data_IF_224962390526
#
_entry.id   IF_224962390526
#
_cell.length_a   1.000
_cell.length_b   1.000
_cell.length_c   1.000
_cell.angle_alpha   90.00
_cell.angle_beta   90.00
_cell.angle_gamma   90.00
#
_symmetry.space_group_name_H-M   'P 1'
#
loop_
_entity.id
_entity.type
_entity.pdbx_description
1 polymer ?
#
# COMPACT_ATOMS: atom_id res chain seq x y z
N UNK A 1 16.04 1.12 -6.16
CA UNK A 1 14.64 0.10 -5.88
C UNK A 1 15.47 -1.27 -5.43
N UNK A 2 14.77 -1.65 -4.78
CA UNK A 2 15.23 -3.31 -3.76
C UNK A 2 14.12 -4.26 -3.90
N UNK A 3 14.15 -5.28 -3.55
CA UNK A 3 13.45 -6.28 -3.59
C UNK A 3 12.49 -6.76 -4.60
N UNK A 4 12.69 -6.04 -5.78
CA UNK A 4 11.47 -6.35 -6.71
C UNK A 4 11.02 -8.15 -7.14
N UNK A 5 12.01 -8.60 -6.62
CA UNK A 5 11.84 -10.53 -6.81
C UNK A 5 11.03 -11.06 -5.87
N UNK A 6 10.65 -9.79 -4.75
CA UNK A 6 9.55 -10.48 -4.14
C UNK A 6 7.93 -9.71 -4.42
N UNK A 7 8.44 -8.51 -4.87
CA UNK A 7 6.91 -8.52 -5.82
C UNK A 7 6.69 -9.06 -7.06
N UNK A 8 7.54 -9.72 -8.04
CA UNK A 8 7.07 -10.91 -8.41
C UNK A 8 7.05 -12.15 -8.29
N UNK A 9 7.43 -12.44 -7.17
CA UNK A 9 7.12 -13.42 -6.87
C UNK A 9 5.65 -13.84 -5.70
N UNK A 10 5.03 -12.80 -5.47
CA UNK A 10 3.60 -12.89 -4.90
C UNK A 10 2.60 -12.07 -5.95
N UNK A 11 3.23 -11.17 -7.02
CA UNK A 11 2.16 -10.80 -8.13
C UNK A 11 1.65 -11.89 -8.92
N UNK A 12 2.85 -13.02 -9.65
CA UNK A 12 2.85 -13.92 -10.45
C UNK A 12 2.49 -15.50 -10.31
N UNK A 13 1.34 -15.56 -10.40
CA UNK A 13 1.22 -17.57 -10.36
C UNK A 13 2.39 -18.36 -11.17
N UNK A 14 2.52 -19.30 -10.73
CA UNK A 14 3.60 -20.40 -11.49
C UNK A 14 3.05 -20.37 -12.72
N UNK A 15 1.41 -20.35 -13.57
CA UNK A 15 1.15 -20.08 -14.57
C UNK A 15 1.59 -18.85 -15.40
N UNK A 16 1.81 -17.82 -14.46
CA UNK A 16 2.26 -16.56 -15.45
C UNK A 16 0.86 -15.70 -15.18
N UNK A 17 0.02 -16.20 -14.79
CA UNK A 17 -1.09 -14.96 -14.30
C UNK A 17 -0.82 -14.29 -13.33
N UNK A 18 -1.39 -13.19 -13.29
CA UNK A 18 -1.42 -12.15 -12.02
C UNK A 18 -2.64 -12.74 -11.38
N UNK A 19 -1.84 -12.53 -9.75
CA UNK A 19 -2.99 -13.03 -8.63
C UNK A 19 -2.87 -12.10 -7.47
N UNK A 20 -4.31 -11.89 -6.86
CA UNK A 20 -4.66 -11.02 -6.09
C UNK A 20 -3.70 -10.74 -5.06
N UNK A 21 -2.94 -9.20 -4.38
CA UNK A 21 -2.68 -9.62 -3.62
C UNK A 21 -2.53 -7.88 -2.94
N UNK A 22 -2.58 -7.53 -1.34
CA UNK A 22 -2.23 -6.03 -1.01
C UNK A 22 -0.67 -5.63 -0.79
N UNK A 23 -0.48 -4.72 -1.06
CA UNK A 23 0.28 -3.71 -1.51
C UNK A 23 0.45 -2.72 -0.63
N UNK A 24 1.09 -2.72 0.53
CA UNK A 24 1.19 -2.25 1.73
C UNK A 24 2.28 -0.99 2.16
N UNK A 25 2.26 -0.04 0.88
CA UNK A 25 3.43 0.63 1.39
C UNK A 25 3.32 1.73 2.57
N UNK A 26 4.36 1.89 3.37
CA UNK A 26 4.46 3.34 4.44
C UNK A 26 3.73 4.80 3.50
N UNK A 27 3.40 5.72 3.74
CA UNK A 27 2.74 6.98 3.16
C UNK A 27 3.77 8.73 3.37
N UNK A 28 4.69 8.79 2.86
CA UNK A 28 5.51 10.41 3.31
C UNK A 28 4.97 11.14 2.50
N UNK A 29 4.03 11.06 1.15
CA UNK A 29 4.24 12.60 -0.14
C UNK A 29 2.75 12.20 -0.57
N UNK A 30 1.94 13.11 -1.48
CA UNK A 30 1.34 12.79 -2.69
C UNK A 30 1.76 12.51 -3.48
N UNK A 31 3.56 12.46 -3.17
CA UNK A 31 3.78 11.60 -4.79
C UNK A 31 4.28 10.07 -4.68
N UNK A 32 3.92 9.52 -3.26
CA UNK A 32 4.45 8.18 -3.49
C UNK A 32 3.46 6.83 -4.38
N UNK A 33 2.23 7.27 -4.26
CA UNK A 33 1.57 5.87 -5.50
C UNK A 33 2.22 6.32 -6.62
N UNK A 34 2.47 7.59 -7.02
CA UNK A 34 3.13 7.82 -8.68
C UNK A 34 4.46 7.29 -8.67
N UNK A 35 5.86 7.80 -7.69
CA UNK A 35 6.65 7.15 -7.76
C UNK A 35 6.82 5.50 -7.97
N UNK A 36 5.75 5.40 -6.83
CA UNK A 36 5.91 3.31 -6.39
C UNK A 36 5.18 2.63 -7.81
N UNK A 37 4.60 3.12 -8.42
CA UNK A 37 3.70 3.51 -9.57
C UNK A 37 5.03 2.73 -10.96
N UNK A 38 6.01 3.49 -11.02
CA UNK A 38 6.80 3.78 -11.84
C UNK A 38 7.70 2.90 -11.73
N UNK A 39 7.69 1.73 -10.57
CA UNK A 39 8.82 0.53 -9.99
C UNK A 39 7.71 -0.47 -10.61
N UNK A 40 6.38 -0.72 -11.09
CA UNK A 40 5.70 -1.83 -11.08
C UNK A 40 5.80 -2.40 -12.67
N UNK A 41 5.68 -3.79 -12.75
CA UNK A 41 5.65 -4.72 -14.14
C UNK A 41 4.61 -3.75 -14.64
N UNK A 42 4.35 -4.06 -16.06
CA UNK A 42 3.18 -3.40 -16.36
C UNK A 42 1.99 -4.38 -16.32
N UNK A 43 2.06 -5.29 -16.35
CA UNK A 43 0.68 -6.20 -15.52
C UNK A 43 0.15 -6.21 -14.24
N UNK A 44 1.36 -5.66 -13.47
CA UNK A 44 1.17 -5.26 -11.63
C UNK A 44 0.56 -3.91 -12.20
N UNK A 45 1.12 -2.57 -12.63
CA UNK A 45 0.86 -1.74 -12.96
C UNK A 45 -1.19 -1.52 -13.68
N UNK A 46 -1.56 -2.51 -14.50
CA UNK A 46 -2.39 -2.56 -14.88
C UNK A 46 -3.71 -3.18 -14.15
N UNK A 47 -3.45 -3.83 -13.19
CA UNK A 47 -4.40 -4.51 -12.28
C UNK A 47 -4.10 -4.17 -11.28
N UNK A 48 -3.51 -3.23 -10.55
CA UNK A 48 -3.95 -2.91 -9.09
C UNK A 48 -4.77 -1.61 -9.14
N UNK A 49 -5.08 -1.24 -7.73
CA UNK A 49 -6.15 -0.32 -7.61
C UNK A 49 -6.42 0.51 -5.87
N UNK A 50 -6.57 1.65 -6.09
CA UNK A 50 -6.82 2.10 -4.59
C UNK A 50 -7.97 2.64 -4.15
N UNK A 51 -8.57 2.78 -3.02
CA UNK A 51 -9.50 3.05 -2.35
C UNK A 51 -9.21 4.63 -2.13
N UNK A 52 -10.08 5.04 -2.05
CA UNK A 52 -9.60 7.00 -1.89
C UNK A 52 -10.99 7.94 -1.57
N UNK A 53 -10.39 9.19 -1.03
CA UNK A 53 -11.57 9.96 -0.65
C UNK A 53 -12.16 10.13 -2.21
N UNK A 54 -12.90 11.52 -2.74
CA UNK A 54 -13.56 11.87 -4.19
C UNK A 54 -13.51 12.78 -4.46
N UNK A 55 -12.50 13.62 -3.31
CA UNK A 55 -11.63 14.91 -3.63
C UNK A 55 -10.37 14.81 -4.66
N UNK A 56 -10.18 13.56 -4.72
CA UNK A 56 -9.30 13.27 -5.85
C UNK A 56 -9.75 13.26 -7.48
N UNK A 57 -10.77 13.34 -7.40
CA UNK A 57 -11.86 13.76 -8.50
C UNK A 57 -11.78 14.82 -8.90
N UNK A 58 -11.37 16.08 -8.26
CA UNK A 58 -11.76 17.14 -8.69
C UNK A 58 -10.98 18.07 -9.30
N UNK A 59 -11.22 18.48 -10.52
CA UNK A 59 -10.04 19.41 -11.52
C UNK A 59 -10.20 18.15 -12.56
N UNK A 60 -9.61 18.50 -13.83
CA UNK A 60 -9.10 17.97 -15.15
C UNK A 60 -7.42 16.85 -14.57
N UNK A 61 -6.92 17.68 -13.89
CA UNK A 61 -5.50 17.21 -13.58
C UNK A 61 -5.50 15.67 -12.38
N UNK A 62 -6.06 16.15 -11.18
CA UNK A 62 -6.64 15.34 -10.28
C UNK A 62 -7.62 14.21 -10.82
N UNK A 63 -8.38 14.79 -11.40
CA UNK A 63 -9.60 13.77 -12.53
C UNK A 63 -8.56 12.41 -13.20
N UNK A 64 -7.22 13.08 -14.21
CA UNK A 64 -6.64 12.01 -14.44
C UNK A 64 -5.73 11.21 -13.91
N UNK A 65 -5.45 11.78 -12.80
CA UNK A 65 -4.50 11.37 -11.44
C UNK A 65 -5.16 10.11 -11.05
N UNK A 66 -6.42 10.01 -10.53
CA UNK A 66 -7.41 8.97 -10.10
C UNK A 66 -7.41 8.00 -11.17
N UNK A 67 -7.83 8.24 -11.89
CA UNK A 67 -8.01 7.20 -13.29
C UNK A 67 -6.95 6.63 -13.93
N UNK A 68 -5.61 6.86 -13.48
CA UNK A 68 -4.55 6.39 -13.68
C UNK A 68 -4.55 5.45 -12.39
N UNK A 69 -4.57 5.78 -11.22
CA UNK A 69 -4.32 5.12 -9.94
C UNK A 69 -5.58 4.10 -9.73
N UNK A 70 -6.59 4.54 -10.49
CA UNK A 70 -7.75 3.72 -10.39
C UNK A 70 -8.24 3.72 -9.27
N UNK A 71 -8.64 4.92 -8.80
CA UNK A 71 -8.97 4.81 -7.17
C UNK A 71 -10.47 4.97 -7.05
N UNK A 72 -11.28 3.86 -6.26
CA UNK A 72 -13.08 3.89 -6.33
C UNK A 72 -13.12 5.04 -4.94
N UNK A 73 -13.90 5.62 -5.64
CA UNK A 73 -13.94 7.03 -4.86
C UNK A 73 -14.98 6.81 -3.90
N UNK A 74 -13.91 6.09 -2.82
CA UNK A 74 -15.00 5.93 -1.25
C UNK A 74 -14.23 6.56 -0.19
N UNK A 75 -14.33 8.06 0.52
CA UNK A 75 -13.81 8.26 1.47
C UNK A 75 -13.95 7.18 2.94
N UNK A 76 -12.15 6.64 3.37
CA UNK A 76 -12.36 5.66 4.45
C UNK A 76 -12.77 6.11 5.57
N UNK A 77 -12.60 7.48 5.25
CA UNK A 77 -12.79 8.31 6.85
C UNK A 77 -13.97 8.45 7.03
N UNK A 78 -15.14 8.65 6.44
CA UNK A 78 -16.50 8.78 6.47
C UNK A 78 -16.82 7.39 6.40
N UNK A 79 -16.33 6.86 5.47
CA UNK A 79 -16.58 5.40 4.97
C UNK A 79 -16.86 4.09 5.10
N UNK A 80 -15.29 3.58 5.98
CA UNK A 80 -14.93 2.54 6.74
C UNK A 80 -14.99 1.22 5.85
N UNK A 81 -16.58 1.27 6.14
CA UNK A 81 -17.10 -0.64 5.58
C UNK A 81 -17.62 -0.48 4.21
N UNK A 82 -17.45 0.65 3.71
CA UNK A 82 -17.54 0.78 2.49
C UNK A 82 -16.45 0.68 1.47
N UNK A 83 -15.54 1.27 2.06
CA UNK A 83 -14.09 1.44 1.55
C UNK A 83 -13.61 -0.16 1.87
N UNK A 84 -13.35 -1.07 2.91
CA UNK A 84 -13.29 -2.18 3.37
C UNK A 84 -13.95 -3.07 2.21
N UNK A 85 -15.39 -3.11 1.80
CA UNK A 85 -16.04 -3.59 1.09
C UNK A 85 -16.17 -3.94 -0.24
N UNK A 86 -15.16 -2.74 -0.82
CA UNK A 86 -14.75 -2.29 -2.36
C UNK A 86 -13.34 -2.86 -2.46
N UNK A 87 -12.84 -2.61 -1.62
CA UNK A 87 -11.48 -3.33 -1.53
C UNK A 87 -11.64 -5.42 -1.81
N UNK A 88 -12.00 -5.50 -0.71
CA UNK A 88 -12.26 -7.07 -0.71
C UNK A 88 -13.16 -7.19 -1.85
N UNK A 89 -14.53 -6.67 -2.39
CA UNK A 89 -14.33 -6.70 -4.16
C UNK A 89 -13.74 -7.19 -5.12
N UNK A 90 -12.81 -5.99 -4.82
CA UNK A 90 -11.46 -5.83 -5.92
C UNK A 90 -11.01 -7.24 -5.72
N UNK A 91 -9.91 -7.66 -4.85
CA UNK A 91 -9.33 -8.59 -4.49
C UNK A 91 -10.00 -9.53 -4.80
N UNK A 92 -11.72 -10.13 -4.56
CA UNK A 92 -12.27 -11.10 -5.40
C UNK A 92 -12.35 -11.20 -6.59
N UNK A 93 -12.05 -10.36 -7.46
CA UNK A 93 -11.96 -9.87 -9.14
C UNK A 93 -10.49 -10.20 -9.33
N UNK A 94 -9.70 -10.37 -8.76
CA UNK A 94 -7.84 -10.86 -8.65
C UNK A 94 -7.30 -9.60 -9.30
N UNK A 95 -7.67 -8.13 -8.81
CA UNK A 95 -7.24 -6.98 -9.16
C UNK A 95 -6.26 -6.87 -7.37
N UNK A 96 -5.38 -6.23 -8.25
CA UNK A 96 -4.50 -6.00 -6.41
C UNK A 96 -4.51 -4.89 -5.62
N UNK A 97 -5.00 -4.52 -4.35
CA UNK A 97 -4.92 -3.63 -3.77
C UNK A 97 -3.58 -3.38 -2.93
N UNK A 98 -3.78 -1.32 -3.64
CA UNK A 98 -2.43 -0.53 -2.73
C UNK A 98 -3.54 -0.25 -1.69
N UNK A 99 -2.95 -0.18 -0.20
CA UNK A 99 -3.70 0.48 0.90
C UNK A 99 -2.64 1.00 1.04
N UNK A 100 -2.26 2.07 2.01
CA UNK A 100 -1.59 2.88 2.94
C UNK A 100 -2.29 2.50 4.58
N UNK A 101 -1.18 1.57 4.85
CA UNK A 101 -1.68 1.24 6.57
C UNK A 101 -2.04 2.18 7.51
N UNK A 102 -1.17 3.26 6.96
CA UNK A 102 -1.20 4.43 8.29
C UNK A 102 -2.57 5.18 8.59
N UNK A 103 -3.34 5.06 6.49
CA UNK A 103 -4.67 5.76 6.64
C UNK A 103 -4.17 7.29 6.49
N UNK A 104 -3.24 7.62 6.66
CA UNK A 104 -2.92 9.24 6.32
C UNK A 104 -1.17 9.70 6.11
N UNK A 105 -0.83 10.50 5.27
CA UNK A 105 0.19 11.16 5.28
C UNK A 105 1.12 11.24 6.34
N UNK A 106 2.54 10.66 6.40
CA UNK A 106 3.32 11.34 7.94
C UNK A 106 3.49 12.22 7.76
N UNK A 107 3.63 13.19 8.59
CA UNK A 107 3.45 14.61 9.42
C UNK A 107 4.81 15.02 9.81
N UNK A 108 5.61 14.11 9.70
CA UNK A 108 6.79 14.04 10.42
C UNK A 108 8.44 13.30 9.77
N UNK A 109 7.65 12.90 8.85
CA UNK A 109 8.36 11.96 8.29
C UNK A 109 9.16 10.49 9.23
N UNK A 110 8.38 10.43 9.83
CA UNK A 110 8.24 8.73 10.68
C UNK A 110 7.01 8.59 10.44
N UNK A 111 7.21 6.66 10.55
CA UNK A 111 6.14 5.99 10.39
C UNK A 111 5.67 6.24 11.62
N UNK A 112 3.77 6.18 11.29
CA UNK A 112 2.56 6.59 12.36
C UNK A 112 1.83 4.64 12.61
N UNK A 113 1.52 4.74 13.40
CA UNK A 113 0.37 3.60 13.85
C UNK A 113 -0.30 3.36 12.98
N UNK A 114 -0.41 2.01 12.64
CA UNK A 114 -1.15 1.09 11.56
C UNK A 114 -2.55 0.47 11.49
N UNK A 115 -3.47 1.29 11.01
CA UNK A 115 -5.06 0.75 10.90
C UNK A 115 -4.83 -0.96 10.59
N UNK A 116 -5.74 -1.48 11.20
CA UNK A 116 -6.30 -2.86 10.99
C UNK A 116 -6.90 -3.50 9.68
N UNK A 117 -6.72 -2.43 9.03
CA UNK A 117 -7.72 -2.49 7.41
C UNK A 117 -6.96 -3.53 6.31
N UNK A 118 -5.62 -3.36 6.04
CA UNK A 118 -4.91 -4.17 5.24
C UNK A 118 -5.13 -5.39 6.17
N UNK A 119 -4.72 -6.03 7.47
CA UNK A 119 -4.62 -7.10 8.14
C UNK A 119 -5.96 -8.09 7.97
N UNK A 120 -7.41 -7.35 8.26
CA UNK A 120 -8.73 -7.76 8.28
C UNK A 120 -8.73 -8.58 6.73
N UNK A 121 -8.62 -7.29 5.90
CA UNK A 121 -8.67 -8.45 4.25
C UNK A 121 -7.80 -8.92 3.93
N UNK A 122 -6.21 -9.52 4.40
CA UNK A 122 -5.20 -10.05 3.95
C UNK A 122 -6.21 -11.62 4.80
N UNK A 123 -6.26 -11.05 5.92
CA UNK A 123 -6.89 -13.00 6.90
C UNK A 123 -8.27 -13.09 5.91
N UNK A 124 -9.06 -12.29 6.11
CA UNK A 124 -10.02 -12.48 5.88
C UNK A 124 -10.29 -13.19 3.68
N UNK A 125 -9.30 -12.80 3.31
CA UNK A 125 -9.34 -13.12 1.86
C UNK A 125 -8.36 -14.48 1.92
N UNK A 126 -7.17 -14.39 2.80
CA UNK A 126 -6.47 -15.54 2.79
C UNK A 126 -5.34 -14.83 1.35
N UNK A 127 -5.47 -13.82 2.02
CA UNK A 127 -3.86 -12.80 0.47
C UNK A 127 -3.04 -12.63 1.10
N UNK A 128 -1.87 -12.94 0.16
CA UNK A 128 -0.86 -12.13 1.00
C UNK A 128 -0.55 -10.80 1.13
N UNK A 129 0.44 -10.37 2.27
CA UNK A 129 0.37 -8.43 2.02
C UNK A 129 2.35 -8.87 1.78
N UNK A 130 2.16 -7.23 0.60
CA UNK A 130 3.92 -7.20 0.21
C UNK A 130 3.68 -6.48 0.91
N UNK A 131 5.03 -5.93 1.84
CA UNK A 131 5.05 -4.53 2.47
C UNK A 131 5.72 -3.98 1.62
N UNK A 132 6.00 -2.53 1.37
CA UNK A 132 6.88 -2.22 0.81
C UNK A 132 7.04 -0.71 1.75
N UNK A 133 8.66 -0.32 1.90
CA UNK A 133 8.98 0.55 2.47
C UNK A 133 9.70 1.63 1.70
N UNK A 134 8.93 3.07 1.63
CA UNK A 134 9.82 4.40 0.55
C UNK A 134 10.69 5.10 1.49
N UNK A 135 11.50 5.56 1.05
CA UNK A 135 12.23 6.98 2.33
C UNK A 135 12.42 8.18 0.88
N UNK A 136 12.87 9.22 1.25
CA UNK A 136 13.22 10.19 1.17
C UNK A 136 12.25 11.27 0.61
N UNK A 137 11.00 10.42 0.21
CA UNK A 137 9.26 11.79 -0.45
C UNK A 137 9.15 12.46 0.50
N UNK A 138 9.23 12.27 1.90
CA UNK A 138 8.76 13.63 2.74
C UNK A 138 10.02 14.58 2.63
N UNK A 139 11.19 14.73 2.15
CA UNK A 139 11.86 15.40 2.24
C UNK A 139 11.78 16.33 0.57
N UNK A 140 11.59 15.44 -0.26
CA UNK A 140 11.19 15.95 -1.74
C UNK A 140 9.87 16.96 -1.68
N UNK A 141 8.56 16.30 -0.91
CA UNK A 141 7.45 16.89 -0.79
C UNK A 141 6.52 16.73 0.42
N UNK A 142 7.28 17.34 1.66
CA UNK A 142 5.81 17.40 2.74
C UNK A 142 4.85 17.61 2.41
N UNK A 143 4.13 16.96 3.74
CA UNK A 143 2.10 16.89 3.49
C UNK A 143 2.01 18.19 3.59
N UNK A 144 2.38 19.24 4.27
CA UNK A 144 2.32 20.93 4.92
C UNK A 144 2.89 21.85 3.18
N UNK A 145 3.90 21.21 2.59
CA UNK A 145 4.71 22.08 1.95
C UNK A 145 4.00 22.34 0.43
N UNK A 146 4.20 23.80 -0.09
CA UNK A 146 4.08 23.63 -1.16
C UNK A 146 4.95 23.80 -2.39
N UNK A 147 6.51 23.38 -1.87
CA UNK A 147 7.36 23.43 -2.15
C UNK A 147 8.26 21.91 -2.12
N UNK A 148 7.80 21.64 -4.03
CA UNK A 148 8.56 20.35 -4.42
C UNK A 148 10.41 20.75 -4.68
N UNK A 149 11.13 19.98 -3.77
CA UNK A 149 12.82 19.42 -4.09
C UNK A 149 13.55 18.20 -4.68
N UNK A 150 14.02 18.38 -5.61
CA UNK A 150 15.03 17.34 -6.02
C UNK A 150 15.35 16.52 -4.85
N UNK A 151 15.32 15.64 -4.60
CA UNK A 151 16.24 14.45 -4.09
C UNK A 151 15.80 13.01 -4.14
N UNK A 152 17.07 12.38 -3.08
CA UNK A 152 16.83 10.85 -3.38
C UNK A 152 15.66 10.06 -2.94
N UNK A 153 15.43 9.12 -3.66
CA UNK A 153 13.95 8.59 -3.24
C UNK A 153 14.35 7.13 -3.36
N UNK A 154 14.56 6.37 -2.18
CA UNK A 154 14.79 4.71 -1.94
C UNK A 154 13.41 3.61 -1.90
N UNK A 155 12.99 2.62 -2.46
CA UNK A 155 12.23 2.04 -2.46
C UNK A 155 13.01 0.61 -2.29
N UNK A 156 12.25 0.15 -1.20
CA UNK A 156 12.44 -1.59 -0.83
C UNK A 156 11.14 -2.46 -0.67
N UNK A 157 11.11 -3.51 -1.86
CA UNK A 157 9.96 -4.49 -1.39
C UNK A 157 10.09 -5.35 -0.15
N UNK A 158 9.53 -5.51 0.81
CA UNK A 158 9.81 -6.67 1.48
C UNK A 158 9.40 -8.29 1.02
N UNK A 159 9.79 -9.27 1.98
CA UNK A 159 9.26 -10.35 1.93
C UNK A 159 7.76 -10.67 1.93
N UNK A 160 6.83 -10.98 1.26
CA UNK A 160 5.58 -11.46 1.51
C UNK A 160 5.26 -12.03 2.81
N UNK A 161 4.04 -11.49 3.28
CA UNK A 161 3.45 -11.75 4.66
C UNK A 161 2.15 -12.96 4.31
N UNK A 162 2.29 -14.00 4.55
CA UNK A 162 1.09 -14.97 4.15
C UNK A 162 0.46 -15.10 5.41
N UNK A 163 -1.14 -14.80 5.27
CA UNK A 163 -1.87 -14.54 6.72
C UNK A 163 -2.09 -15.77 6.98
N UNK A 164 -1.75 -17.24 6.78
CA UNK A 164 -1.21 -18.67 7.05
C UNK A 164 -0.26 -18.59 8.16
N UNK A 165 0.28 -17.81 7.69
CA UNK A 165 2.05 -18.42 8.88
C UNK A 165 1.84 -17.58 10.25
N UNK A 166 0.39 -16.50 10.11
CA UNK A 166 0.24 -15.80 11.48
C UNK A 166 -1.00 -16.56 12.35
N UNK A 167 -1.01 -16.77 13.54
CA UNK A 167 -1.73 -17.75 14.32
C UNK A 167 -1.69 -16.78 15.35
N UNK A 168 -3.13 -16.62 16.12
CA UNK A 168 -3.82 -16.20 16.76
C UNK A 168 -5.04 -16.49 17.19
N UNK A 169 -5.29 -16.84 19.21
CA UNK A 169 -6.01 -17.41 19.86
C UNK A 169 -7.86 -16.75 18.94
N UNK A 170 -7.84 -15.44 18.26
CA UNK A 170 -8.97 -15.04 17.79
C UNK A 170 -8.54 -14.44 16.57
N UNK A 171 -9.61 -13.90 15.61
CA UNK A 171 -9.27 -13.11 14.54
C UNK A 171 -8.98 -11.83 15.19
N UNK A 172 -9.40 -11.27 15.88
CA UNK A 172 -8.79 -10.28 16.58
C UNK A 172 -7.48 -10.37 16.71
N UNK A 173 -6.67 -11.20 17.49
CA UNK A 173 -5.65 -11.29 18.01
C UNK A 173 -4.84 -11.59 16.98
N UNK A 174 -5.23 -12.06 16.19
CA UNK A 174 -4.63 -12.42 14.71
C UNK A 174 -4.34 -11.04 13.83
N UNK A 175 -5.25 -10.33 13.14
CA UNK A 175 -5.59 -9.05 12.67
C UNK A 175 -4.15 -8.57 13.44
N UNK A 176 -4.44 -8.15 14.20
CA UNK A 176 -3.46 -7.30 15.63
C UNK A 176 -2.02 -8.07 15.22
N UNK A 177 -2.15 -9.01 15.32
CA UNK A 177 0.21 -9.58 15.12
C UNK A 177 0.06 -9.38 13.50
N UNK A 178 -0.71 -9.29 12.54
CA UNK A 178 -0.59 -9.10 11.33
C UNK A 178 -0.17 -7.64 10.92
N UNK A 179 -1.24 -6.65 11.40
CA UNK A 179 -0.44 -5.70 11.74
C UNK A 179 0.46 -4.85 11.93
N UNK A 180 1.07 -5.64 13.31
CA UNK A 180 2.14 -5.37 13.89
C UNK A 180 3.49 -5.80 13.34
N UNK A 181 3.03 -6.86 12.29
CA UNK A 181 4.49 -7.32 11.71
C UNK A 181 4.34 -6.48 10.54
N UNK A 182 3.48 -6.56 9.96
CA UNK A 182 3.75 -5.50 9.23
C UNK A 182 4.21 -4.53 8.86
N UNK A 183 3.51 -3.75 10.19
CA UNK A 183 4.66 -2.48 11.07
C UNK A 183 6.08 -2.58 11.17
N UNK A 184 6.53 -3.66 11.82
CA UNK A 184 7.77 -3.78 12.20
C UNK A 184 8.53 -4.21 10.81
N UNK A 185 8.23 -5.32 9.83
CA UNK A 185 9.02 -5.34 8.75
C UNK A 185 9.03 -4.24 7.56
N UNK A 186 8.27 -3.07 7.49
CA UNK A 186 8.23 -2.07 6.96
C UNK A 186 9.43 -0.91 7.96
N UNK A 187 9.19 -1.04 9.07
CA UNK A 187 10.02 -0.32 9.94
C UNK A 187 11.35 -0.54 9.78
N UNK A 188 12.13 -1.33 9.98
CA UNK A 188 13.18 -2.19 9.41
C UNK A 188 13.94 -1.92 8.08
N UNK A 189 13.15 -2.05 7.42
CA UNK A 189 13.26 -1.57 6.19
C UNK A 189 13.86 0.16 5.96
N UNK A 190 12.82 0.85 6.27
CA UNK A 190 13.15 2.63 6.48
C UNK A 190 14.63 2.61 7.08
N UNK A 191 14.94 2.09 8.38
CA UNK A 191 15.90 2.06 8.81
C UNK A 191 17.14 1.62 8.06
N UNK A 192 16.97 0.51 7.50
CA UNK A 192 18.16 0.38 6.06
C UNK A 192 18.14 0.85 5.29
N UNK A 193 17.37 1.68 4.42
CA UNK A 193 16.89 2.50 3.26
C UNK A 193 17.50 4.08 4.04
N UNK A 194 17.47 4.36 5.44
CA UNK A 194 18.15 5.44 6.04
C UNK A 194 19.69 5.20 6.23
N UNK A 195 20.71 3.75 6.18
CA UNK A 195 21.64 3.93 5.89
C UNK A 195 22.52 4.18 4.73
#
# INVERSE_FOLDING_TARGET
VSGQENLKAVAFAEDGKVQPFLICPNHQSFLDPFVLCTTYPWTVFRNFFHVGAKMFFEGRFLGFVARMLRVVPIDQDTQLMRAMKAGAIGLKRGKILNIYPEGERAFDGNLHEFKKGAAILAAELDLPILPVAIDGLYKVWARKSWRIRPGKVKIRYGKPIYPSEIIGPDDGARYDALTARLRSDIEAMIVELRK
#
